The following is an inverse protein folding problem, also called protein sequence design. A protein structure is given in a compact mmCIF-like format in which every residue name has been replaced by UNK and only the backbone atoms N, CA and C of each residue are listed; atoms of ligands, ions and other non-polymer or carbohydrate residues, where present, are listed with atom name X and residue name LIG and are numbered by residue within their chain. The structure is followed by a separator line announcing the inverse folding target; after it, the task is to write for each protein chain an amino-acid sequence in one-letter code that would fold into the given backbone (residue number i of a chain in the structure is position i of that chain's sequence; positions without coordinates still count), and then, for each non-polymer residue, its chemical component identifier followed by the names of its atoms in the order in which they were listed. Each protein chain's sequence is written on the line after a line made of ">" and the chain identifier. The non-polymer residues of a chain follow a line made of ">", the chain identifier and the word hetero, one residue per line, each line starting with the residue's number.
data_IF_133717858250
#
_entry.id   IF_133717858250
#
_cell.length_a   1.000
_cell.length_b   1.000
_cell.length_c   1.000
_cell.angle_alpha   90.00
_cell.angle_beta   90.00
_cell.angle_gamma   90.00
#
_symmetry.space_group_name_H-M   'P 1'
#
loop_
_entity.id
_entity.type
_entity.pdbx_description
1 polymer ?
#
# COMPACT_ATOMS: atom_id res chain seq x y z
N UNK A 1 -4.32 6.79 -7.08
CA UNK A 1 -3.18 6.24 -7.21
C UNK A 1 -3.97 5.13 -9.01
N UNK A 2 -2.84 5.57 -10.16
CA UNK A 2 -3.07 4.65 -11.16
C UNK A 2 -2.82 3.21 -11.40
N UNK A 3 -4.01 2.44 -11.55
CA UNK A 3 -4.34 1.01 -11.64
C UNK A 3 -3.03 0.48 -11.94
N UNK A 4 -2.43 0.59 -13.15
CA UNK A 4 -1.01 0.65 -13.51
C UNK A 4 -0.10 0.32 -12.73
N UNK A 5 0.00 0.73 -11.61
CA UNK A 5 0.93 1.26 -10.23
C UNK A 5 0.75 -0.49 -9.35
N UNK A 6 -0.97 0.00 -9.32
CA UNK A 6 -1.26 -1.10 -8.51
C UNK A 6 -1.08 -2.56 -8.58
N UNK A 7 -1.51 -2.53 -10.02
CA UNK A 7 -1.68 -3.88 -10.73
C UNK A 7 0.50 -4.56 -10.83
N UNK A 8 1.33 -3.70 -10.58
CA UNK A 8 2.63 -4.07 -10.82
C UNK A 8 3.27 -4.08 -9.11
N UNK A 9 2.65 -3.45 -8.66
CA UNK A 9 2.77 -3.56 -6.90
C UNK A 9 2.36 -4.91 -6.29
N UNK A 10 1.49 -5.42 -6.86
CA UNK A 10 0.55 -6.74 -6.39
C UNK A 10 0.02 -7.38 -7.09
N UNK A 11 -0.16 -7.01 -8.28
CA UNK A 11 -1.62 -7.68 -9.38
C UNK A 11 -2.99 -7.35 -8.92
N UNK A 12 -2.99 -6.31 -8.13
CA UNK A 12 -4.31 -5.77 -7.57
C UNK A 12 -4.81 -6.50 -5.95
N UNK A 13 -4.01 -7.34 -5.80
CA UNK A 13 -3.95 -8.54 -4.73
C UNK A 13 -3.76 -7.39 -3.52
N UNK A 14 -5.45 -7.41 -2.55
CA UNK A 14 -5.46 -6.41 -0.73
C UNK A 14 -5.05 -7.26 -0.17
N UNK A 15 -4.72 -9.04 -0.47
CA UNK A 15 -4.02 -10.11 0.62
C UNK A 15 -2.27 -9.98 0.62
N UNK A 16 -1.87 -9.54 -0.55
CA UNK A 16 -0.52 -9.92 -1.31
C UNK A 16 0.42 -8.88 0.61
N UNK A 17 1.57 -10.20 0.41
CA UNK A 17 2.43 -9.59 1.19
C UNK A 17 3.93 -10.01 0.19
N UNK A 18 4.89 -9.34 0.26
CA UNK A 18 6.64 -9.08 0.13
C UNK A 18 7.35 -9.78 0.97
N UNK A 19 7.66 -11.26 0.50
CA UNK A 19 8.37 -12.05 1.96
C UNK A 19 9.12 -11.59 2.73
N UNK A 20 10.15 -10.73 1.99
CA UNK A 20 11.25 -9.90 2.21
C UNK A 20 11.43 -8.64 2.89
N UNK A 21 10.38 -7.86 2.47
CA UNK A 21 10.27 -6.44 2.77
C UNK A 21 9.26 -6.11 4.07
N UNK A 22 8.46 -7.18 3.98
CA UNK A 22 7.26 -7.35 4.78
C UNK A 22 6.30 -6.57 4.36
N UNK A 23 6.16 -5.69 2.84
CA UNK A 23 5.14 -4.85 2.16
C UNK A 23 4.04 -5.69 2.04
N UNK A 24 2.99 -4.88 2.22
CA UNK A 24 1.25 -5.43 2.66
C UNK A 24 0.64 -4.84 1.46
N UNK A 25 -0.16 -5.76 1.07
CA UNK A 25 -2.29 -5.12 0.86
C UNK A 25 -1.41 -4.73 -1.17
N UNK A 26 -2.39 -4.34 -1.17
CA UNK A 26 -2.70 -3.73 -3.03
C UNK A 26 -1.71 -2.90 -3.41
N UNK A 27 -1.69 -2.07 -2.27
CA UNK A 27 -0.29 -1.27 -2.85
C UNK A 27 1.14 -1.42 -2.12
N UNK A 28 1.25 -2.55 -1.56
CA UNK A 28 2.31 -3.08 -0.99
C UNK A 28 3.63 -1.67 0.12
N UNK A 29 2.42 -1.46 1.02
CA UNK A 29 2.78 -0.43 1.81
C UNK A 29 3.48 -1.03 3.02
N UNK A 30 4.47 -0.26 3.05
CA UNK A 30 5.76 -0.88 4.58
C UNK A 30 4.58 -1.03 5.58
N UNK A 31 5.28 -1.73 6.64
CA UNK A 31 4.33 -1.77 7.74
C UNK A 31 4.56 -0.40 8.53
N UNK A 32 5.85 -0.20 8.59
CA UNK A 32 6.19 1.54 9.46
C UNK A 32 5.35 2.54 8.62
N UNK A 33 5.38 3.10 7.76
CA UNK A 33 4.34 3.67 6.80
C UNK A 33 3.25 3.42 7.06
N UNK A 34 2.69 2.02 6.92
CA UNK A 34 1.08 2.35 7.41
C UNK A 34 0.91 2.55 8.77
N UNK A 35 1.81 2.37 9.90
CA UNK A 35 1.32 3.05 11.37
C UNK A 35 1.61 4.06 11.06
N UNK A 36 2.42 4.93 10.59
CA UNK A 36 2.32 6.65 10.31
C UNK A 36 1.56 7.20 9.98
N UNK A 37 0.37 6.61 9.25
CA UNK A 37 -0.33 7.00 8.59
C UNK A 37 -1.81 6.52 9.10
N UNK A 38 -2.02 6.03 10.29
CA UNK A 38 -2.91 5.88 11.53
C UNK A 38 -3.77 4.65 10.82
N UNK A 39 -2.95 3.43 10.07
CA UNK A 39 -2.90 2.53 9.73
C UNK A 39 -2.88 0.90 11.33
N UNK A 40 -4.28 1.15 11.68
CA UNK A 40 -3.65 -0.80 12.70
C UNK A 40 -3.27 -2.11 12.11
N UNK A 41 -3.03 -2.92 12.68
CA UNK A 41 -2.28 -4.06 12.30
C UNK A 41 -1.53 -4.16 10.85
N UNK A 42 -1.27 -5.18 10.27
CA UNK A 42 -0.92 -4.75 9.18
C UNK A 42 -1.57 -4.55 7.82
N UNK A 43 -1.03 -4.22 6.74
CA UNK A 43 -1.62 -2.99 5.56
C UNK A 43 -2.37 -4.28 4.90
N UNK A 44 -2.28 -6.02 4.55
CA UNK A 44 -2.50 -6.84 4.18
C UNK A 44 -4.31 -7.32 4.87
N UNK A 45 -3.59 -7.17 5.97
CA UNK A 45 -4.86 -7.56 6.94
C UNK A 45 -6.13 -6.50 6.80
N UNK A 46 -5.80 -5.56 6.71
CA UNK A 46 -6.73 -4.44 6.68
C UNK A 46 -7.88 -4.48 5.78
N UNK A 47 -9.23 -3.72 5.50
CA UNK A 47 -10.44 -3.88 4.56
C UNK A 47 -9.73 -2.86 3.30
N UNK A 48 -10.17 -3.51 2.45
CA UNK A 48 -9.97 -2.99 0.55
C UNK A 48 -10.31 -0.86 0.72
N UNK A 49 -11.43 -0.84 1.64
CA UNK A 49 -11.43 0.82 2.04
C UNK A 49 -10.22 1.51 3.07
N UNK A 50 -10.08 0.83 3.70
CA UNK A 50 -8.26 1.57 4.62
C UNK A 50 -7.57 1.16 4.37
N UNK A 51 -7.28 0.24 3.17
CA UNK A 51 -5.76 0.15 2.29
C UNK A 51 -6.09 1.67 1.58
N UNK A 52 -6.97 1.52 0.17
CA UNK A 52 -7.01 2.63 -0.41
C UNK A 52 -6.90 3.96 0.33
N UNK A 53 -7.94 4.54 1.57
CA UNK A 53 -7.33 5.40 2.31
C UNK A 53 -6.29 5.89 2.51
N UNK A 54 -5.38 5.14 3.17
CA UNK A 54 -4.14 5.34 3.71
C UNK A 54 -3.23 5.33 2.49
N UNK A 55 -3.59 4.67 1.18
CA UNK A 55 -2.78 4.71 -0.34
C UNK A 55 -2.96 6.30 -0.47
N UNK A 56 -4.09 6.76 -0.89
CA UNK A 56 -4.69 8.27 -1.09
C UNK A 56 -3.82 9.41 0.09
N UNK A 57 -3.91 9.17 1.24
CA UNK A 57 -3.14 9.43 1.79
C UNK A 57 -1.56 9.91 1.58
N UNK A 58 -0.74 8.93 1.28
CA UNK A 58 0.32 8.79 0.83
C UNK A 58 0.65 9.45 -0.70
N UNK A 59 -0.25 9.36 -1.20
CA UNK A 59 0.19 10.00 -2.59
C UNK A 59 -0.11 11.28 -2.78
N UNK A 60 -1.25 11.64 -1.69
CA UNK A 60 -0.93 13.42 -1.54
C UNK A 60 0.20 14.17 -1.38
N UNK A 61 0.87 12.82 0.12
CA UNK A 61 2.28 13.83 0.24
C UNK A 61 3.16 13.28 -0.48
N UNK A 62 3.51 12.71 -0.92
CA UNK A 62 4.52 11.83 -1.55
C UNK A 62 4.51 11.55 -3.19
N UNK A 63 3.29 12.07 -3.65
CA UNK A 63 3.12 11.65 -4.68
C UNK A 63 3.42 10.30 -5.24
N UNK A 64 3.84 9.72 -6.65
CA UNK A 64 4.26 8.84 -7.47
C UNK A 64 5.51 8.17 -6.71
N UNK A 65 6.59 9.21 -6.09
CA UNK A 65 7.62 8.33 -6.09
C UNK A 65 7.63 7.45 -4.54
N UNK A 66 6.72 7.41 -4.04
CA UNK A 66 6.07 6.32 -3.12
C UNK A 66 6.10 4.69 -3.17
N UNK A 67 5.48 4.47 -4.41
CA UNK A 67 5.29 3.64 -5.22
C UNK A 67 6.86 3.27 -6.19
N UNK A 68 7.33 2.07 -5.79
CA UNK A 68 8.38 1.24 -7.20
C UNK A 68 7.81 1.14 -8.24
N UNK A 69 6.98 1.34 -8.98
CA UNK A 69 6.16 0.47 -10.01
C UNK A 69 5.40 2.20 -10.85
N UNK A 70 5.83 3.27 -10.01
CA UNK A 70 5.72 4.85 -10.91
C UNK A 70 6.14 5.21 -11.66
#
# INVERSE_FOLDING_TARGET
>A
IPTYIVMCESGGNYSAVNSSSGAGGAYQIMPSTWEAYGGEGLPQDASKAEQDRIAALIWADSGPGAWSCA
#
